data_IF_271315052244
#
_entry.id   IF_271315052244
#
_cell.length_a   1.000
_cell.length_b   1.000
_cell.length_c   1.000
_cell.angle_alpha   90.00
_cell.angle_beta   90.00
_cell.angle_gamma   90.00
#
_symmetry.space_group_name_H-M   'P 1'
#
loop_
_entity.id
_entity.type
_entity.pdbx_description
1 polymer ?
#
# COMPACT_ATOMS: atom_id res chain seq x y z
N UNK A 1 -17.49 8.55 -0.34
CA UNK A 1 -16.61 7.72 -0.54
C UNK A 1 -15.81 7.77 -1.46
N UNK A 2 -14.60 8.07 -1.31
CA UNK A 2 -13.52 8.23 -2.51
C UNK A 2 -13.31 6.81 -2.87
N UNK A 3 -13.13 6.19 -3.90
CA UNK A 3 -13.03 5.40 -4.48
C UNK A 3 -11.34 5.02 -4.96
N UNK A 4 -10.66 4.36 -3.74
CA UNK A 4 -8.78 4.44 -4.57
C UNK A 4 -8.95 3.87 -5.28
N UNK A 5 -8.32 4.56 -6.54
CA UNK A 5 -7.93 4.45 -7.80
C UNK A 5 -6.98 2.94 -7.90
N UNK A 6 -6.89 2.64 -8.96
CA UNK A 6 -6.12 1.49 -9.55
C UNK A 6 -4.43 1.71 -9.17
N UNK A 7 -4.41 2.81 -9.74
CA UNK A 7 -3.48 3.94 -9.53
C UNK A 7 -2.78 4.48 -7.95
N UNK A 8 -3.81 4.04 -7.25
CA UNK A 8 -3.70 4.77 -5.85
C UNK A 8 -2.84 3.28 -5.03
N UNK A 9 -3.26 2.12 -5.49
CA UNK A 9 -2.97 0.80 -5.13
C UNK A 9 -1.24 0.33 -5.63
N UNK A 10 -1.10 0.86 -6.94
CA UNK A 10 0.10 0.91 -7.43
C UNK A 10 1.28 1.46 -6.67
N UNK A 11 0.83 3.01 -6.41
CA UNK A 11 1.70 3.91 -5.68
C UNK A 11 1.83 3.07 -4.01
N UNK A 12 0.52 2.68 -3.43
CA UNK A 12 0.78 1.83 -2.24
C UNK A 12 1.34 0.72 -1.79
N UNK A 13 1.54 -0.25 -3.45
CA UNK A 13 2.71 -1.32 -3.24
C UNK A 13 4.16 -0.77 -3.47
N UNK A 14 3.96 0.32 -4.26
CA UNK A 14 5.44 0.60 -4.52
C UNK A 14 6.11 1.05 -3.30
N UNK A 15 5.35 2.14 -2.32
CA UNK A 15 5.27 2.75 -1.01
C UNK A 15 5.68 1.49 -0.39
N UNK A 16 5.02 0.35 -0.01
CA UNK A 16 5.59 -0.80 0.77
C UNK A 16 6.69 -1.65 0.39
N UNK A 17 6.76 -1.82 -0.69
CA UNK A 17 8.33 -2.46 -1.20
C UNK A 17 9.68 -1.55 -0.57
N UNK A 18 9.52 0.17 -0.78
CA UNK A 18 10.56 1.04 -0.03
C UNK A 18 10.79 0.75 1.00
N UNK A 19 9.86 0.36 1.61
CA UNK A 19 9.52 0.35 3.41
C UNK A 19 9.92 -0.96 3.74
N UNK A 20 10.28 -2.29 2.95
CA UNK A 20 10.66 -3.23 3.28
C UNK A 20 12.27 -3.65 3.07
N UNK A 21 12.86 -2.73 1.92
CA UNK A 21 14.25 -1.85 1.82
C UNK A 21 14.56 -1.12 2.87
N UNK A 22 14.25 -0.67 3.60
CA UNK A 22 14.86 0.14 5.06
C UNK A 22 14.27 1.46 4.66
N UNK A 23 13.92 1.69 3.79
CA UNK A 23 13.40 3.09 2.97
C UNK A 23 12.81 4.20 4.13
N UNK A 24 12.73 4.99 4.76
CA UNK A 24 12.22 6.25 5.93
C UNK A 24 11.01 6.63 5.10
N UNK A 25 9.40 6.60 5.34
CA UNK A 25 8.51 7.14 5.38
C UNK A 25 8.80 8.65 4.35
N UNK A 26 9.65 9.29 5.01
CA UNK A 26 9.76 10.85 4.65
C UNK A 26 10.65 10.69 3.09
N UNK A 27 11.53 10.11 2.93
CA UNK A 27 12.47 9.62 1.56
C UNK A 27 11.23 8.91 0.58
N UNK A 28 10.22 8.11 1.06
CA UNK A 28 9.15 7.38 0.06
C UNK A 28 8.51 8.60 -0.38
N UNK A 29 8.03 9.20 0.57
CA UNK A 29 7.17 10.83 0.09
C UNK A 29 7.67 11.17 -0.58
N UNK A 30 9.12 11.70 -0.67
CA UNK A 30 9.40 12.42 -1.68
C UNK A 30 9.63 12.23 -3.48
N UNK A 31 9.67 10.34 -2.88
CA UNK A 31 10.13 9.98 -4.24
C UNK A 31 8.74 9.63 -4.51
N UNK A 32 7.58 9.63 -4.48
CA UNK A 32 6.64 9.49 -4.87
C UNK A 32 6.13 10.44 -4.47
N UNK A 33 6.52 11.99 -4.68
CA UNK A 33 6.09 12.86 -5.05
C UNK A 33 4.77 13.88 -3.66
N UNK A 34 4.45 13.20 -2.69
CA UNK A 34 3.60 12.75 -1.75
C UNK A 34 4.20 12.77 -0.28
N UNK A 35 3.16 13.84 0.58
CA UNK A 35 3.47 13.52 1.71
C UNK A 35 3.90 12.34 2.36
N UNK A 36 4.58 11.89 3.75
CA UNK A 36 4.82 10.74 3.93
C UNK A 36 3.56 10.53 4.95
N UNK A 37 2.73 10.63 5.65
CA UNK A 37 1.33 10.42 5.68
C UNK A 37 0.75 9.91 4.92
N UNK A 38 0.24 10.37 3.51
CA UNK A 38 -0.11 9.93 2.18
C UNK A 38 0.43 8.49 1.76
N UNK A 39 1.64 8.39 1.49
CA UNK A 39 2.48 7.64 1.60
C UNK A 39 2.12 6.11 2.24
N UNK A 40 2.00 6.32 3.90
CA UNK A 40 1.40 5.45 4.71
C UNK A 40 0.61 4.81 4.39
N UNK A 41 -0.71 5.98 4.43
CA UNK A 41 -2.35 5.88 3.99
C UNK A 41 -1.94 4.54 3.15
N UNK A 42 -1.10 4.80 1.89
CA UNK A 42 -1.37 3.98 0.83
C UNK A 42 -0.84 2.63 1.10
N UNK A 43 -0.13 2.90 1.35
CA UNK A 43 1.04 1.19 1.61
C UNK A 43 0.04 0.49 2.72
N UNK A 44 -0.69 1.18 3.70
CA UNK A 44 -1.35 0.39 4.41
C UNK A 44 -2.68 -0.42 3.95
N UNK A 45 -3.66 0.91 2.83
CA UNK A 45 -4.34 0.18 2.25
C UNK A 45 -4.12 -0.78 1.23
N UNK A 46 -3.17 -0.99 0.93
CA UNK A 46 -2.42 -1.86 -0.44
C UNK A 46 -2.54 -2.89 0.47
N UNK A 47 -1.80 -3.04 1.84
CA UNK A 47 -1.19 -4.16 2.83
C UNK A 47 -2.93 -4.82 3.15
N UNK A 48 -3.71 -3.94 3.34
CA UNK A 48 -4.77 -4.49 4.10
C UNK A 48 -5.75 -5.22 2.86
N UNK A 49 -6.01 -4.62 1.61
CA UNK A 49 -6.42 -5.15 0.49
C UNK A 49 -5.85 -6.90 -0.02
N UNK A 50 -4.14 -6.68 0.09
CA UNK A 50 -3.40 -8.18 -0.48
C UNK A 50 -3.98 -9.11 1.12
N UNK A 51 -4.01 -8.65 2.16
CA UNK A 51 -4.61 -9.43 3.33
C UNK A 51 -5.83 -10.11 3.29
N UNK A 52 -6.71 -9.38 2.61
CA UNK A 52 -8.24 -9.65 2.19
C UNK A 52 -8.25 -10.49 1.09
N UNK A 53 -7.72 -10.39 0.57
CA UNK A 53 -7.62 -11.24 -1.03
C UNK A 53 -6.96 -12.53 -0.53
N UNK A 54 -6.01 -12.32 0.39
CA UNK A 54 -5.16 -13.87 0.78
C UNK A 54 -5.96 -14.54 1.71
N UNK A 55 -7.30 -13.85 2.60
CA UNK A 55 -8.13 -13.88 3.73
C UNK A 55 -9.37 -15.03 3.24
N UNK A 56 -9.78 -14.59 1.48
CA UNK A 56 -10.62 -14.50 1.02
C UNK A 56 -10.12 -16.16 0.13
N UNK A 57 -9.02 -16.45 -0.57
CA UNK A 57 -8.10 -17.33 -0.91
C UNK A 57 -8.49 -18.37 0.25
N UNK A 58 -7.79 -18.50 1.27
CA UNK A 58 -8.18 -19.24 2.58
C UNK A 58 -9.64 -19.79 2.57
N UNK A 59 -10.21 -19.20 2.26
CA UNK A 59 -11.73 -19.29 2.76
C UNK A 59 -12.40 -20.17 1.72
N UNK A 60 -11.80 -20.03 0.44
CA UNK A 60 -12.76 -20.98 -0.87
C UNK A 60 -11.94 -21.99 -0.94
N UNK A 61 -11.41 -22.80 0.25
CA UNK A 61 -10.19 -23.60 0.17
C UNK A 61 -11.37 -25.51 0.91
N UNK A 62 -12.01 -24.68 1.23
CA UNK A 62 -13.23 -25.67 2.28
C UNK A 62 -14.32 -25.59 1.89
#
# INVERSE_FOLDING_TARGET
MSTLTEEDLDVGGHAQRLRESGTPWTAIGIELGCTSDTARRLANAYVTLANERARKDQISLF
#
